data_IF_972474911325
#
_entry.id   IF_972474911325
#
_cell.length_a   1.000
_cell.length_b   1.000
_cell.length_c   1.000
_cell.angle_alpha   90.00
_cell.angle_beta   90.00
_cell.angle_gamma   90.00
#
_symmetry.space_group_name_H-M   'P 1'
#
loop_
_entity.id
_entity.type
_entity.pdbx_description
1 polymer ?
#
# COMPACT_ATOMS: atom_id res chain seq x y z
N UNK A 1 36.39 8.26 -20.91
CA UNK A 1 38.09 8.58 -20.11
C UNK A 1 38.08 7.06 -18.74
N UNK A 2 38.79 6.55 -18.95
CA UNK A 2 39.20 5.87 -17.88
C UNK A 2 40.04 6.04 -16.88
N UNK A 3 40.05 5.65 -15.54
CA UNK A 3 41.34 5.82 -15.03
C UNK A 3 41.49 4.66 -14.38
N UNK A 4 42.54 4.08 -13.54
CA UNK A 4 43.23 3.01 -13.78
C UNK A 4 43.53 1.73 -13.24
N UNK A 5 43.41 0.70 -13.05
CA UNK A 5 43.60 -0.37 -11.95
C UNK A 5 45.58 -0.40 -12.10
N UNK A 6 45.78 -0.81 -10.27
CA UNK A 6 47.15 -1.51 -10.07
C UNK A 6 47.03 -2.85 -9.53
N UNK A 7 48.16 -3.72 -10.38
CA UNK A 7 48.25 -4.83 -9.81
C UNK A 7 48.66 -5.75 -8.79
N UNK A 8 48.22 -6.81 -8.83
CA UNK A 8 48.30 -8.07 -7.88
C UNK A 8 49.87 -8.32 -8.13
N UNK A 9 50.78 -8.95 -6.70
CA UNK A 9 51.07 -9.96 -6.76
C UNK A 9 51.21 -11.62 -6.37
N UNK A 10 50.97 -12.42 -7.30
CA UNK A 10 50.65 -13.78 -7.24
C UNK A 10 51.51 -14.47 -5.94
N UNK A 11 50.70 -15.61 -5.72
CA UNK A 11 51.28 -17.03 -5.19
C UNK A 11 51.83 -17.10 -3.55
N UNK A 12 50.80 -17.74 -2.93
CA UNK A 12 50.61 -18.54 -1.52
C UNK A 12 50.00 -19.31 -1.36
N UNK A 13 49.56 -20.30 -1.47
CA UNK A 13 48.71 -21.77 -0.81
C UNK A 13 48.73 -21.43 0.88
N UNK A 14 47.69 -21.78 1.63
CA UNK A 14 47.86 -22.95 2.87
C UNK A 14 46.50 -21.76 3.49
N UNK A 15 45.41 -22.85 4.16
CA UNK A 15 44.35 -23.07 4.93
C UNK A 15 43.55 -22.00 5.71
N UNK A 16 42.21 -21.90 5.05
CA UNK A 16 41.33 -21.01 5.35
C UNK A 16 40.92 -21.40 6.96
N UNK A 17 41.19 -20.27 7.57
CA UNK A 17 40.56 -20.50 8.74
C UNK A 17 38.97 -19.60 8.86
N UNK A 18 38.24 -19.81 9.78
CA UNK A 18 36.96 -18.82 9.59
C UNK A 18 36.82 -17.47 10.17
N UNK A 19 36.91 -16.63 9.23
CA UNK A 19 36.54 -15.05 9.53
C UNK A 19 35.35 -14.91 10.43
N UNK A 20 35.80 -13.99 11.81
CA UNK A 20 35.12 -13.74 12.85
C UNK A 20 34.26 -12.42 12.25
N UNK A 21 32.84 -12.71 12.21
CA UNK A 21 31.70 -11.67 11.83
C UNK A 21 31.78 -10.99 13.37
N UNK A 22 32.23 -9.83 13.13
CA UNK A 22 32.46 -8.54 14.55
C UNK A 22 31.44 -7.74 14.87
N UNK A 23 30.60 -8.41 16.10
CA UNK A 23 29.41 -7.54 16.48
C UNK A 23 28.82 -6.26 16.14
N UNK A 24 27.66 -5.95 15.89
CA UNK A 24 27.15 -4.36 15.78
C UNK A 24 25.90 -4.88 16.62
N UNK A 25 26.54 -4.67 18.03
CA UNK A 25 25.60 -4.15 19.27
C UNK A 25 24.46 -2.67 19.19
N UNK A 26 22.96 -3.37 18.79
CA UNK A 26 22.11 -2.50 19.04
C UNK A 26 22.07 -1.92 20.42
N UNK A 27 22.06 -0.02 20.40
CA UNK A 27 22.19 0.21 21.89
C UNK A 27 20.33 -0.10 22.45
N UNK A 28 20.52 -0.27 23.75
CA UNK A 28 19.69 -0.30 24.45
C UNK A 28 18.79 1.67 25.08
N UNK A 29 17.73 1.66 24.75
CA UNK A 29 17.29 2.76 24.97
C UNK A 29 16.75 2.99 26.96
N UNK A 30 16.84 4.06 27.92
CA UNK A 30 16.74 3.07 29.31
C UNK A 30 15.41 3.77 29.60
N UNK A 31 15.03 2.62 30.64
CA UNK A 31 13.51 3.27 31.53
C UNK A 31 13.06 4.61 31.87
N UNK A 32 12.06 4.96 31.84
CA UNK A 32 11.64 5.52 32.33
C UNK A 32 10.37 5.26 33.06
N UNK A 33 10.59 5.79 35.10
CA UNK A 33 9.26 4.98 35.98
C UNK A 33 8.37 5.38 36.57
N UNK A 34 7.69 4.02 36.92
CA UNK A 34 6.58 4.05 37.17
C UNK A 34 5.80 5.25 38.31
N UNK A 35 4.34 5.45 37.86
CA UNK A 35 3.43 6.16 38.79
C UNK A 35 2.13 5.62 38.65
N UNK A 36 1.36 4.61 39.00
CA UNK A 36 1.02 4.67 41.06
C UNK A 36 -0.09 4.75 40.85
N UNK A 37 -1.09 4.03 41.43
CA UNK A 37 -2.64 4.40 41.62
C UNK A 37 -3.64 3.71 40.74
N UNK A 38 -4.79 2.83 41.12
CA UNK A 38 -4.79 1.80 41.92
C UNK A 38 -6.49 0.97 41.78
N UNK A 39 -6.66 0.03 42.24
CA UNK A 39 -7.66 -0.23 42.37
C UNK A 39 -9.14 0.02 41.40
N UNK A 40 -10.20 -1.10 41.25
CA UNK A 40 -10.04 -2.49 41.82
C UNK A 40 -11.28 -3.44 41.49
N UNK A 41 -12.02 -4.42 40.85
CA UNK A 41 -12.77 -5.29 41.41
C UNK A 41 -13.98 -5.26 40.53
N UNK A 42 -14.68 -6.62 39.94
CA UNK A 42 -15.19 -7.67 40.04
C UNK A 42 -16.22 -7.82 38.76
N UNK A 43 -16.46 -8.99 38.42
CA UNK A 43 -16.12 -10.87 38.65
C UNK A 43 -17.41 -10.85 37.71
N UNK A 44 -16.64 -12.42 37.80
CA UNK A 44 -17.90 -13.42 37.30
C UNK A 44 -18.54 -13.74 35.70
N UNK A 45 -18.50 -14.37 34.66
CA UNK A 45 -18.57 -15.84 35.01
C UNK A 45 -19.23 -16.95 33.96
N UNK A 46 -19.18 -17.77 33.32
CA UNK A 46 -20.12 -18.60 32.63
C UNK A 46 -19.99 -18.93 31.05
N UNK A 47 -19.61 -19.90 30.38
CA UNK A 47 -19.54 -21.24 30.53
C UNK A 47 -20.56 -22.22 29.58
N UNK A 48 -20.15 -23.14 29.17
CA UNK A 48 -20.80 -24.16 28.00
C UNK A 48 -20.50 -23.78 26.45
N UNK A 49 -20.20 -24.71 25.77
CA UNK A 49 -19.66 -25.97 25.32
C UNK A 49 -20.63 -26.54 24.08
N UNK A 50 -20.14 -27.61 23.43
CA UNK A 50 -20.77 -27.93 22.34
C UNK A 50 -19.97 -28.06 20.85
N UNK A 51 -18.78 -28.86 20.37
CA UNK A 51 -19.10 -30.21 20.19
C UNK A 51 -19.58 -31.06 19.28
N UNK A 52 -18.65 -31.49 18.45
CA UNK A 52 -19.26 -32.26 17.09
C UNK A 52 -18.59 -32.03 15.90
N UNK A 53 -17.37 -32.50 14.60
CA UNK A 53 -17.34 -33.61 14.46
C UNK A 53 -17.45 -33.19 12.84
N UNK A 54 -16.82 -34.32 11.74
CA UNK A 54 -15.89 -35.13 12.03
C UNK A 54 -15.74 -35.35 9.96
N UNK A 55 -14.68 -36.03 9.56
CA UNK A 55 -14.74 -36.52 8.23
C UNK A 55 -14.28 -36.01 6.82
N UNK A 56 -13.55 -35.56 6.02
CA UNK A 56 -12.67 -37.14 5.73
C UNK A 56 -12.74 -36.94 4.35
N UNK A 57 -11.87 -37.27 3.28
CA UNK A 57 -12.02 -37.61 1.74
C UNK A 57 -10.53 -36.55 1.14
N UNK A 58 -9.99 -37.71 0.74
CA UNK A 58 -9.06 -37.79 -0.24
C UNK A 58 -8.67 -37.76 -1.53
N UNK A 59 -8.23 -37.02 -2.27
CA UNK A 59 -8.44 -37.47 -3.89
C UNK A 59 -7.53 -37.04 -5.03
N UNK A 60 -6.66 -37.35 -5.63
CA UNK A 60 -5.29 -37.00 -6.06
C UNK A 60 -5.42 -36.48 -7.74
N UNK A 61 -4.30 -35.78 -8.02
CA UNK A 61 -3.73 -35.47 -9.61
C UNK A 61 -4.33 -34.25 -10.21
N UNK A 62 -3.56 -33.64 -10.72
CA UNK A 62 -2.46 -33.39 -11.38
C UNK A 62 -3.37 -32.94 -12.57
N UNK A 63 -2.49 -32.13 -13.66
CA UNK A 63 -1.18 -30.95 -13.68
C UNK A 63 -1.73 -30.18 -15.07
N UNK A 64 -0.73 -29.41 -14.95
CA UNK A 64 -0.01 -28.74 -15.89
C UNK A 64 -1.20 -27.41 -16.43
N UNK A 65 -0.02 -26.30 -16.47
CA UNK A 65 -0.74 -25.08 -17.19
C UNK A 65 0.24 -23.58 -16.80
N UNK A 66 1.35 -23.24 -17.26
CA UNK A 66 2.27 -22.32 -16.98
C UNK A 66 1.46 -21.19 -17.18
N UNK A 67 1.78 -20.41 -16.12
CA UNK A 67 1.36 -18.78 -15.54
C UNK A 67 2.61 -17.83 -15.33
N UNK A 68 2.91 -16.80 -16.53
CA UNK A 68 3.49 -15.86 -16.07
C UNK A 68 3.51 -14.95 -15.38
N UNK A 69 4.84 -14.46 -14.64
CA UNK A 69 5.38 -13.43 -13.70
C UNK A 69 4.45 -12.47 -13.75
N UNK A 70 3.54 -11.68 -12.60
CA UNK A 70 3.49 -10.37 -12.33
C UNK A 70 4.34 -10.24 -10.94
N UNK A 71 4.78 -9.22 -10.69
CA UNK A 71 5.80 -9.20 -9.02
C UNK A 71 4.91 -9.68 -7.68
N UNK A 72 5.06 -10.89 -7.28
CA UNK A 72 5.23 -11.28 -6.19
C UNK A 72 5.81 -11.03 -4.60
N UNK A 73 5.40 -10.61 -4.32
CA UNK A 73 6.47 -10.70 -2.76
C UNK A 73 7.41 -11.88 -3.08
N UNK A 74 8.39 -11.94 -3.00
CA UNK A 74 9.69 -12.93 -2.71
C UNK A 74 9.54 -13.69 -1.79
N UNK A 75 8.61 -14.80 -1.62
CA UNK A 75 8.53 -15.84 -0.70
C UNK A 75 9.67 -17.11 -0.67
N UNK A 76 10.07 -17.81 0.07
CA UNK A 76 10.69 -19.30 0.14
C UNK A 76 10.62 -19.92 -0.95
N UNK A 77 8.65 -20.06 -0.89
CA UNK A 77 8.34 -20.75 -2.03
C UNK A 77 8.37 -20.21 -3.56
N UNK A 78 8.59 -19.44 -3.90
CA UNK A 78 8.59 -18.58 -4.93
C UNK A 78 10.15 -18.88 -5.39
N UNK A 79 11.25 -19.04 -4.41
CA UNK A 79 12.80 -19.25 -4.44
C UNK A 79 12.76 -20.81 -4.68
N UNK A 80 12.21 -21.43 -3.96
CA UNK A 80 11.94 -23.21 -4.17
C UNK A 80 11.50 -23.58 -5.88
N UNK A 81 10.22 -22.50 -5.79
CA UNK A 81 9.64 -23.17 -7.22
C UNK A 81 10.52 -22.82 -8.58
N UNK A 82 11.65 -21.80 -8.35
CA UNK A 82 12.54 -21.19 -9.36
C UNK A 82 13.76 -21.78 -9.17
N UNK A 83 14.40 -22.63 -8.27
CA UNK A 83 15.29 -23.76 -7.80
C UNK A 83 16.38 -22.84 -7.56
N UNK A 84 16.30 -21.50 -6.66
CA UNK A 84 17.54 -20.87 -5.96
C UNK A 84 17.39 -21.74 -4.77
N UNK A 85 16.28 -22.00 -3.98
CA UNK A 85 16.68 -22.92 -2.87
C UNK A 85 16.44 -24.09 -2.95
N UNK A 86 17.08 -24.97 -2.63
CA UNK A 86 16.50 -26.52 -2.07
C UNK A 86 15.85 -27.00 -0.89
N UNK A 87 14.91 -27.43 -0.40
CA UNK A 87 14.46 -28.58 0.50
C UNK A 87 15.90 -29.29 1.35
N UNK A 88 15.60 -29.27 2.24
CA UNK A 88 17.09 -30.26 2.87
C UNK A 88 16.68 -30.16 4.78
N UNK A 89 17.41 -31.00 4.96
CA UNK A 89 17.95 -30.85 6.71
C UNK A 89 18.81 -29.49 6.60
N UNK A 90 18.94 -29.37 8.01
CA UNK A 90 19.73 -27.64 8.45
C UNK A 90 20.46 -27.35 7.45
N UNK A 91 19.32 -26.53 6.57
CA UNK A 91 19.86 -25.55 5.16
C UNK A 91 19.48 -23.77 5.74
N UNK A 92 18.80 -23.97 6.69
CA UNK A 92 18.46 -22.68 7.60
C UNK A 92 19.24 -22.26 8.64
N UNK A 93 19.75 -21.18 8.79
CA UNK A 93 20.26 -21.23 10.28
C UNK A 93 20.81 -19.61 10.07
N UNK A 94 20.35 -19.32 11.93
CA UNK A 94 20.37 -17.74 12.37
C UNK A 94 21.52 -17.87 13.30
N UNK A 95 22.26 -16.37 13.46
CA UNK A 95 23.39 -16.68 14.48
C UNK A 95 22.85 -15.55 15.32
N UNK A 96 22.61 -15.67 16.62
CA UNK A 96 22.20 -14.21 17.40
C UNK A 96 22.21 -14.61 18.76
N UNK A 97 23.18 -13.34 19.12
CA UNK A 97 24.34 -13.41 20.34
C UNK A 97 24.92 -14.45 20.68
N UNK A 98 25.53 -14.73 19.68
CA UNK A 98 26.68 -16.62 20.55
C UNK A 98 25.75 -17.68 19.95
N UNK A 99 24.64 -17.40 19.64
CA UNK A 99 23.49 -18.98 19.87
C UNK A 99 23.13 -19.11 18.31
N UNK A 100 23.56 -20.25 17.54
CA UNK A 100 23.20 -20.60 16.62
C UNK A 100 22.15 -21.49 16.39
N UNK A 101 20.76 -21.17 15.63
CA UNK A 101 19.63 -21.80 15.65
C UNK A 101 19.58 -22.49 13.79
N UNK A 102 19.51 -24.16 13.77
CA UNK A 102 18.83 -24.59 12.65
C UNK A 102 17.68 -24.83 12.20
N UNK A 103 17.67 -24.87 10.84
CA UNK A 103 15.85 -24.97 10.33
C UNK A 103 16.13 -25.71 8.92
N UNK A 104 14.98 -26.84 9.35
CA UNK A 104 14.71 -27.28 7.54
C UNK A 104 14.35 -26.52 6.63
N UNK A 105 14.24 -26.57 5.86
CA UNK A 105 13.58 -25.75 4.72
C UNK A 105 12.47 -27.15 4.09
N UNK A 106 11.35 -27.32 4.22
CA UNK A 106 10.23 -28.11 3.80
C UNK A 106 9.97 -28.05 2.65
N UNK A 107 9.41 -28.84 1.41
CA UNK A 107 9.15 -28.27 -0.06
C UNK A 107 8.11 -27.42 -0.30
N UNK A 108 7.66 -27.30 0.67
CA UNK A 108 6.18 -26.09 0.49
C UNK A 108 6.73 -24.79 0.83
N UNK A 109 7.92 -24.65 1.32
CA UNK A 109 8.48 -23.80 1.75
C UNK A 109 8.08 -23.12 3.15
N UNK A 110 7.64 -23.95 3.88
CA UNK A 110 8.10 -23.94 5.66
C UNK A 110 9.21 -23.89 6.29
N UNK A 111 9.76 -23.87 7.12
CA UNK A 111 10.67 -24.12 8.01
C UNK A 111 10.48 -24.71 9.37
N UNK A 112 10.93 -25.85 9.26
CA UNK A 112 10.97 -26.43 10.72
C UNK A 112 12.26 -26.33 11.70
N UNK A 113 11.89 -26.11 12.77
CA UNK A 113 13.43 -25.89 13.43
C UNK A 113 13.58 -27.44 13.90
N UNK A 114 15.10 -27.62 14.14
CA UNK A 114 15.63 -28.75 14.16
C UNK A 114 14.99 -29.28 16.17
N UNK A 115 15.36 -28.49 16.97
CA UNK A 115 15.25 -28.83 18.24
C UNK A 115 13.84 -29.14 18.63
N UNK A 116 13.16 -28.73 18.25
CA UNK A 116 11.76 -29.36 18.66
C UNK A 116 10.46 -29.37 17.56
N UNK A 117 11.15 -29.58 16.61
CA UNK A 117 10.55 -30.28 15.64
C UNK A 117 9.14 -29.17 14.95
N UNK A 118 9.04 -27.99 15.80
CA UNK A 118 7.84 -27.12 15.19
C UNK A 118 7.94 -26.33 14.02
N UNK A 119 7.17 -25.79 13.38
CA UNK A 119 6.84 -25.18 11.78
C UNK A 119 6.46 -24.51 11.71
N UNK A 120 6.92 -23.51 11.26
CA UNK A 120 7.19 -21.91 10.84
C UNK A 120 6.38 -21.83 9.54
N UNK A 121 5.96 -20.69 9.08
CA UNK A 121 5.46 -20.41 7.97
C UNK A 121 5.94 -19.72 7.23
N UNK A 122 6.76 -18.95 7.97
CA UNK A 122 7.57 -17.64 7.32
C UNK A 122 9.22 -17.74 8.05
N UNK A 123 10.22 -16.97 6.76
CA UNK A 123 11.67 -16.65 7.85
C UNK A 123 11.26 -15.33 9.17
N UNK A 124 10.49 -14.88 8.75
CA UNK A 124 10.32 -13.82 10.04
C UNK A 124 9.68 -14.34 11.18
N UNK A 125 8.73 -15.18 11.10
CA UNK A 125 8.19 -15.90 12.68
C UNK A 125 8.97 -16.94 12.96
N UNK A 126 9.82 -17.96 12.48
CA UNK A 126 11.34 -18.33 12.86
C UNK A 126 12.12 -17.39 13.45
N UNK A 127 12.59 -16.25 13.04
CA UNK A 127 13.90 -15.45 13.12
C UNK A 127 13.31 -15.17 14.97
N UNK A 128 12.15 -14.46 14.32
CA UNK A 128 11.22 -13.63 16.29
C UNK A 128 11.08 -14.76 16.52
N UNK A 129 10.82 -15.96 16.93
CA UNK A 129 10.91 -17.17 17.75
C UNK A 129 12.14 -17.27 18.32
N UNK A 130 13.52 -17.52 17.71
CA UNK A 130 15.11 -17.60 17.65
C UNK A 130 15.51 -16.99 18.62
N UNK A 131 15.09 -15.66 18.19
CA UNK A 131 15.73 -14.18 19.19
C UNK A 131 14.97 -14.00 20.09
N UNK A 132 13.55 -14.14 20.77
CA UNK A 132 13.25 -14.28 21.76
C UNK A 132 12.91 -15.38 22.79
N UNK A 133 14.13 -16.65 22.38
CA UNK A 133 14.89 -17.79 23.40
C UNK A 133 15.67 -17.21 23.68
N UNK A 134 16.44 -15.94 23.64
CA UNK A 134 17.98 -15.67 23.84
C UNK A 134 17.55 -14.12 24.49
N UNK A 135 16.95 -13.56 24.26
CA UNK A 135 16.21 -12.28 25.02
C UNK A 135 14.74 -11.73 24.89
N UNK A 136 14.23 -12.23 25.94
CA UNK A 136 12.45 -12.10 26.15
C UNK A 136 12.15 -10.84 25.93
N UNK A 137 13.21 -9.81 26.18
CA UNK A 137 12.55 -8.39 25.76
C UNK A 137 12.61 -8.03 23.96
N UNK A 138 12.77 -9.13 22.87
CA UNK A 138 12.76 -8.41 21.86
C UNK A 138 11.63 -8.26 20.96
N UNK A 139 11.06 -7.64 20.73
CA UNK A 139 9.07 -7.37 19.95
C UNK A 139 9.22 -7.68 18.84
N UNK A 140 10.10 -7.47 18.01
CA UNK A 140 10.36 -7.59 16.42
C UNK A 140 11.77 -8.66 15.98
N UNK A 141 11.95 -8.97 14.90
CA UNK A 141 13.38 -9.12 13.90
C UNK A 141 12.93 -9.57 12.53
N UNK A 142 13.69 -9.07 11.89
CA UNK A 142 13.92 -8.88 10.60
C UNK A 142 14.36 -10.52 9.79
N UNK A 143 12.95 -11.30 9.23
CA UNK A 143 13.80 -12.37 9.06
C UNK A 143 14.65 -12.83 7.71
N UNK A 144 14.27 -11.62 6.83
CA UNK A 144 15.16 -12.01 5.58
C UNK A 144 16.50 -11.76 5.41
N UNK A 145 16.62 -10.75 6.55
CA UNK A 145 18.28 -10.43 6.67
C UNK A 145 19.21 -10.89 8.12
N UNK A 146 18.79 -12.17 8.47
CA UNK A 146 18.85 -12.87 9.83
C UNK A 146 19.14 -14.26 9.29
N UNK A 147 18.18 -14.45 8.39
CA UNK A 147 17.89 -15.68 8.30
C UNK A 147 19.06 -16.33 6.93
N UNK A 148 20.17 -17.01 7.27
CA UNK A 148 21.29 -18.08 5.79
C UNK A 148 20.80 -19.16 5.55
N UNK A 149 20.91 -19.27 4.26
CA UNK A 149 20.45 -20.47 3.66
C UNK A 149 21.71 -20.77 3.16
N UNK A 150 22.43 -22.22 3.86
CA UNK A 150 23.79 -22.61 3.14
C UNK A 150 24.93 -21.54 3.29
N UNK A 151 24.98 -20.92 4.67
CA UNK A 151 25.86 -19.77 5.03
C UNK A 151 25.38 -18.47 4.15
N UNK A 152 25.00 -18.39 3.44
CA UNK A 152 24.53 -16.71 2.83
C UNK A 152 22.62 -16.33 3.18
N UNK A 153 23.02 -15.36 3.43
CA UNK A 153 21.45 -14.24 3.46
C UNK A 153 20.65 -14.35 2.64
N UNK A 154 19.61 -14.71 3.14
CA UNK A 154 18.48 -14.73 2.07
C UNK A 154 17.81 -13.80 1.31
N UNK A 155 18.08 -12.64 1.77
CA UNK A 155 18.27 -11.46 0.74
C UNK A 155 19.06 -11.16 -0.17
N UNK A 156 20.00 -11.68 0.13
CA UNK A 156 20.89 -11.93 -1.61
C UNK A 156 20.07 -12.66 -2.50
N UNK A 157 19.58 -14.04 -1.92
CA UNK A 157 18.57 -14.71 -2.95
C UNK A 157 17.81 -14.04 -3.48
N UNK A 158 16.38 -13.13 -2.87
CA UNK A 158 15.83 -12.14 -3.42
C UNK A 158 16.40 -11.60 -4.40
N UNK A 159 17.68 -10.48 -3.80
CA UNK A 159 17.98 -9.88 -4.71
C UNK A 159 18.24 -10.10 -6.42
N UNK A 160 18.76 -11.67 -6.38
CA UNK A 160 19.16 -12.12 -7.15
C UNK A 160 17.82 -12.13 -7.96
N UNK A 161 17.43 -12.89 -7.80
CA UNK A 161 15.79 -13.51 -7.80
C UNK A 161 15.07 -12.21 -8.96
N UNK A 162 15.40 -11.08 -8.08
CA UNK A 162 14.52 -9.65 -8.74
C UNK A 162 15.58 -9.63 -9.97
N UNK A 163 16.53 -9.57 -9.83
CA UNK A 163 17.79 -9.40 -11.01
C UNK A 163 17.59 -9.88 -11.69
N UNK A 164 17.14 -11.15 -11.98
CA UNK A 164 17.44 -12.28 -12.70
C UNK A 164 15.61 -11.93 -13.60
N UNK A 165 14.72 -11.86 -12.69
CA UNK A 165 13.56 -11.52 -13.17
C UNK A 165 12.56 -10.15 -14.01
N UNK A 166 13.37 -9.29 -13.46
CA UNK A 166 13.36 -7.77 -14.32
C UNK A 166 14.50 -8.18 -15.99
N UNK A 167 15.22 -8.34 -15.77
CA UNK A 167 16.05 -8.73 -17.40
C UNK A 167 15.34 -9.52 -18.51
N UNK A 168 14.09 -10.09 -18.30
CA UNK A 168 13.19 -11.04 -19.00
C UNK A 168 11.67 -10.74 -18.99
N UNK A 169 11.78 -9.11 -19.64
CA UNK A 169 10.86 -8.54 -19.98
C UNK A 169 11.58 -8.17 -21.52
N UNK A 170 10.87 -8.96 -22.63
CA UNK A 170 11.35 -8.51 -23.90
C UNK A 170 10.23 -7.29 -24.61
N UNK A 171 11.43 -6.08 -24.42
CA UNK A 171 11.46 -4.87 -25.12
C UNK A 171 10.69 -4.89 -26.98
N UNK A 172 9.83 -4.92 -27.67
CA UNK A 172 9.58 -5.23 -28.52
C UNK A 172 9.20 -3.54 -29.32
N UNK A 173 10.39 -3.05 -29.43
CA UNK A 173 10.03 -1.74 -30.19
C UNK A 173 9.55 -1.82 -31.66
N UNK A 174 8.71 -0.51 -32.23
CA UNK A 174 7.90 -0.12 -32.79
C UNK A 174 8.74 -0.19 -34.71
N UNK A 175 8.16 -0.91 -35.22
CA UNK A 175 8.55 -0.04 -36.47
C UNK A 175 6.86 -0.10 -37.53
N UNK A 176 6.21 1.00 -37.62
CA UNK A 176 5.24 1.27 -38.75
C UNK A 176 4.93 2.56 -39.09
N UNK A 177 4.76 3.53 -40.04
CA UNK A 177 5.11 4.31 -40.18
C UNK A 177 3.27 5.49 -40.20
N UNK A 178 3.05 6.14 -39.60
CA UNK A 178 2.35 7.53 -39.86
C UNK A 178 0.89 7.21 -40.17
N UNK A 179 -0.24 7.45 -39.28
CA UNK A 179 -1.58 8.29 -40.36
C UNK A 179 -2.03 8.67 -38.88
N UNK A 180 -2.25 10.54 -38.98
CA UNK A 180 -2.65 11.01 -37.92
C UNK A 180 -4.07 11.18 -37.65
N UNK A 181 -4.89 10.80 -36.55
CA UNK A 181 -6.40 10.78 -36.18
C UNK A 181 -7.46 9.51 -36.00
N UNK A 182 -6.29 8.81 -34.88
CA UNK A 182 -7.63 8.08 -34.85
C UNK A 182 -7.55 8.07 -32.71
N UNK A 183 -8.40 8.95 -32.36
CA UNK A 183 -8.63 8.94 -30.71
C UNK A 183 -8.75 7.03 -30.29
N UNK A 184 -7.74 7.06 -29.24
CA UNK A 184 -7.08 5.88 -28.05
C UNK A 184 -8.57 5.91 -27.90
N UNK A 185 -9.42 5.13 -28.23
CA UNK A 185 -10.82 4.71 -27.52
C UNK A 185 -10.65 3.94 -26.35
N UNK A 186 -10.07 4.45 -25.17
CA UNK A 186 -10.05 3.33 -23.79
C UNK A 186 -11.19 2.85 -23.72
N UNK A 187 -11.29 1.42 -24.11
CA UNK A 187 -12.69 0.40 -23.78
C UNK A 187 -12.89 0.62 -22.34
N UNK A 188 -13.72 1.17 -21.73
CA UNK A 188 -14.26 1.51 -20.62
C UNK A 188 -14.55 0.16 -20.09
N UNK A 189 -13.47 0.17 -18.72
CA UNK A 189 -13.20 -0.88 -18.02
C UNK A 189 -14.82 -1.07 -17.59
N UNK A 190 -15.37 -2.17 -17.53
CA UNK A 190 -16.53 -2.90 -16.85
C UNK A 190 -16.33 -3.07 -15.66
N UNK A 191 -16.71 -2.70 -14.67
CA UNK A 191 -16.89 -3.49 -13.28
C UNK A 191 -17.39 -4.39 -13.36
N UNK A 192 -16.19 -5.46 -12.57
CA UNK A 192 -17.31 -6.72 -11.99
C UNK A 192 -17.62 -6.61 -10.52
N UNK A 193 -18.72 -7.86 -10.41
CA UNK A 193 -18.84 -8.02 -9.41
C UNK A 193 -18.08 -8.98 -7.77
N UNK A 194 -18.13 -8.38 -6.96
CA UNK A 194 -17.25 -8.98 -5.61
C UNK A 194 -17.50 -10.46 -5.65
N UNK A 195 -19.18 -11.01 -6.39
CA UNK A 195 -19.30 -12.51 -5.77
C UNK A 195 -18.74 -13.41 -7.17
N UNK A 196 -18.39 -12.65 -8.32
CA UNK A 196 -17.64 -13.06 -9.64
C UNK A 196 -16.56 -13.45 -9.67
N UNK A 197 -15.55 -12.69 -8.68
CA UNK A 197 -14.24 -13.03 -8.27
C UNK A 197 -14.24 -14.35 -7.98
N UNK A 198 -14.46 -14.70 -6.65
CA UNK A 198 -14.19 -16.36 -6.52
C UNK A 198 -12.65 -16.04 -5.60
N UNK A 199 -12.04 -17.02 -5.59
CA UNK A 199 -10.81 -17.20 -5.30
C UNK A 199 -9.30 -16.40 -6.09
N UNK A 200 -8.16 -16.27 -4.89
CA UNK A 200 -7.28 -15.34 -5.69
C UNK A 200 -6.82 -15.80 -6.85
N UNK A 201 -6.41 -15.73 -7.93
CA UNK A 201 -5.86 -16.20 -9.21
C UNK A 201 -5.17 -14.74 -9.66
N UNK A 202 -3.80 -15.23 -9.35
CA UNK A 202 -2.77 -14.21 -10.59
C UNK A 202 -2.68 -14.04 -11.79
N UNK A 203 -3.40 -14.77 -12.50
CA UNK A 203 -3.66 -14.71 -13.95
C UNK A 203 -4.58 -13.41 -14.09
N UNK A 204 -5.21 -12.68 -12.92
CA UNK A 204 -6.23 -11.84 -13.50
C UNK A 204 -5.30 -10.48 -13.28
N UNK A 205 -5.89 -9.40 -14.53
CA UNK A 205 -4.86 -8.28 -14.40
C UNK A 205 -5.61 -7.37 -12.87
N UNK A 206 -4.68 -7.06 -12.36
CA UNK A 206 -4.72 -6.38 -11.62
C UNK A 206 -5.62 -4.91 -10.99
N UNK A 207 -5.31 -4.81 -12.68
CA UNK A 207 -6.38 -3.24 -13.08
C UNK A 207 -7.87 -3.55 -13.24
N UNK A 208 -7.97 -4.69 -12.67
CA UNK A 208 -9.94 -4.99 -12.63
C UNK A 208 -10.57 -4.29 -11.98
N UNK A 209 -11.31 -3.32 -11.86
CA UNK A 209 -12.41 -2.85 -11.45
C UNK A 209 -13.33 -3.73 -10.96
N UNK A 210 -13.56 -3.65 -9.40
CA UNK A 210 -14.72 -3.91 -8.58
C UNK A 210 -15.86 -3.15 -7.93
N UNK A 211 -17.18 -3.80 -8.26
CA UNK A 211 -18.08 -2.88 -7.53
C UNK A 211 -18.02 -3.11 -5.99
N UNK A 212 -18.29 -1.98 -4.94
CA UNK A 212 -18.35 -1.79 -3.91
C UNK A 212 -19.58 -2.41 -3.22
N UNK A 213 -19.57 -2.87 -2.15
CA UNK A 213 -20.62 -3.84 -1.03
C UNK A 213 -20.84 -2.90 -0.23
N UNK A 214 -22.46 -2.34 -0.22
CA UNK A 214 -22.56 -2.19 0.99
C UNK A 214 -22.89 -3.35 2.45
N UNK A 215 -22.46 -2.31 3.10
CA UNK A 215 -22.59 -3.22 4.62
C UNK A 215 -23.74 -3.54 5.00
N UNK A 216 -24.66 -3.29 4.76
CA UNK A 216 -26.07 -3.70 5.27
C UNK A 216 -26.62 -4.90 3.75
N UNK A 217 -25.87 -4.96 2.83
CA UNK A 217 -26.32 -5.75 1.75
C UNK A 217 -25.61 -7.14 2.29
N UNK A 218 -24.85 -7.08 3.59
CA UNK A 218 -24.04 -8.80 4.01
C UNK A 218 -24.51 -8.48 5.21
N UNK A 219 -25.46 -7.91 5.65
CA UNK A 219 -26.27 -7.70 6.89
C UNK A 219 -25.24 -7.67 8.05
N UNK A 220 -24.13 -6.36 8.11
CA UNK A 220 -22.75 -6.30 8.56
C UNK A 220 -23.34 -4.20 8.79
N UNK A 221 -22.85 -3.70 9.86
CA UNK A 221 -22.63 -2.35 9.95
C UNK A 221 -21.23 -2.16 9.71
N UNK A 222 -21.10 -0.64 9.09
CA UNK A 222 -20.15 0.29 9.16
C UNK A 222 -19.00 0.43 10.59
N UNK A 223 -17.87 -0.12 10.79
CA UNK A 223 -17.03 -0.51 11.71
C UNK A 223 -16.76 0.96 12.44
N UNK A 224 -17.36 2.45 11.87
CA UNK A 224 -16.48 3.50 12.24
C UNK A 224 -16.97 4.71 11.65
N UNK A 225 -17.48 5.68 12.14
CA UNK A 225 -17.74 7.06 11.90
C UNK A 225 -16.79 7.77 10.87
N UNK A 226 -17.49 7.86 9.92
CA UNK A 226 -16.15 8.86 8.80
C UNK A 226 -16.64 10.57 8.62
N UNK A 227 -15.96 11.58 9.29
CA UNK A 227 -16.12 13.03 8.81
C UNK A 227 -15.28 13.23 7.93
N UNK A 228 -15.11 14.08 6.82
CA UNK A 228 -14.46 14.47 5.52
C UNK A 228 -14.15 16.09 5.77
N UNK A 229 -13.34 16.94 6.08
CA UNK A 229 -13.11 18.43 5.98
C UNK A 229 -13.07 18.53 4.54
N UNK A 230 -13.80 19.71 3.89
CA UNK A 230 -14.19 20.13 2.79
C UNK A 230 -12.94 20.40 2.18
N UNK A 231 -12.10 21.17 2.84
CA UNK A 231 -10.85 21.20 2.25
C UNK A 231 -10.00 20.26 1.83
N UNK A 232 -9.84 19.06 2.51
CA UNK A 232 -9.30 17.88 2.13
C UNK A 232 -9.90 17.31 0.21
N UNK A 233 -11.22 17.60 0.63
CA UNK A 233 -11.86 16.59 -0.62
C UNK A 233 -11.46 18.35 -1.36
N UNK A 234 -11.70 19.38 -1.68
CA UNK A 234 -11.07 20.62 -2.34
C UNK A 234 -9.60 20.49 -2.82
N UNK A 235 -8.82 20.26 -2.01
CA UNK A 235 -7.51 20.06 -2.42
C UNK A 235 -7.16 18.58 -3.17
N UNK A 236 -7.88 17.53 -2.93
CA UNK A 236 -7.49 16.29 -3.27
C UNK A 236 -8.07 16.31 -5.11
N UNK A 237 -9.20 17.10 -5.00
CA UNK A 237 -9.68 17.25 -6.03
C UNK A 237 -9.35 18.24 -7.29
N UNK A 238 -8.38 18.83 -6.73
CA UNK A 238 -8.20 20.37 -7.52
C UNK A 238 -6.30 19.34 -8.28
N UNK A 239 -6.27 18.11 -6.91
CA UNK A 239 -4.90 17.72 -7.48
C UNK A 239 -5.35 16.87 -8.84
N UNK A 240 -6.23 16.13 -8.40
CA UNK A 240 -6.65 14.76 -9.75
C UNK A 240 -7.12 16.12 -11.10
N UNK A 241 -7.15 17.16 -10.86
CA UNK A 241 -7.67 17.64 -12.21
C UNK A 241 -6.19 18.24 -13.08
N UNK A 242 -4.81 18.18 -12.26
CA UNK A 242 -3.84 18.91 -12.87
C UNK A 242 -3.18 18.47 -13.88
N UNK A 243 -3.76 16.48 -13.95
CA UNK A 243 -3.01 15.75 -14.99
C UNK A 243 -3.92 14.94 -15.70
N UNK A 244 -3.47 14.41 -16.35
CA UNK A 244 -4.34 12.82 -17.70
C UNK A 244 -4.13 11.60 -16.82
N UNK A 245 -2.97 11.73 -15.92
CA UNK A 245 -2.56 10.76 -15.33
C UNK A 245 -3.10 10.11 -13.61
N UNK A 246 -3.13 9.19 -12.97
CA UNK A 246 -3.40 8.96 -11.53
C UNK A 246 -2.37 9.65 -11.11
N UNK A 247 -2.79 10.11 -9.72
CA UNK A 247 -2.23 11.18 -8.96
C UNK A 247 -2.67 9.80 -7.45
N UNK A 248 -1.59 10.00 -6.30
CA UNK A 248 -2.05 9.57 -5.14
C UNK A 248 -1.20 10.78 -3.82
N UNK A 249 -1.90 10.39 -2.97
CA UNK A 249 -1.27 11.24 -1.68
C UNK A 249 -1.93 10.77 -0.15
N UNK A 250 -1.75 11.02 0.93
CA UNK A 250 -2.03 10.71 2.29
C UNK A 250 -3.25 11.70 2.74
N UNK A 251 -4.03 10.97 3.96
CA UNK A 251 -5.11 11.49 4.44
C UNK A 251 -4.45 11.82 6.13
N UNK A 252 -4.12 13.03 6.24
CA UNK A 252 -4.02 13.29 7.84
C UNK A 252 -5.35 13.50 8.63
N UNK A 253 -5.51 13.43 9.85
CA UNK A 253 -6.91 12.79 10.54
C UNK A 253 -6.47 12.95 11.85
N UNK A 254 -7.81 12.43 12.73
CA UNK A 254 -7.68 11.80 14.37
C UNK A 254 -8.96 11.09 14.22
N UNK A 255 -8.71 10.22 14.88
CA UNK A 255 -8.96 8.66 15.40
C UNK A 255 -9.50 8.79 17.02
N UNK A 256 -11.14 8.79 16.94
CA UNK A 256 -11.55 8.87 18.47
C UNK A 256 -12.09 7.67 18.67
N UNK A 257 -11.39 6.82 19.55
CA UNK A 257 -12.00 5.83 19.93
C UNK A 257 -13.41 5.18 20.68
N UNK A 258 -13.69 6.63 21.07
CA UNK A 258 -14.63 6.33 22.56
C UNK A 258 -16.21 6.66 21.62
N UNK A 259 -15.70 7.74 20.50
CA UNK A 259 -17.20 7.64 19.44
C UNK A 259 -16.91 6.85 18.54
N UNK A 260 -15.92 5.83 18.13
CA UNK A 260 -15.64 5.42 16.91
C UNK A 260 -15.59 6.18 16.09
N UNK A 261 -15.04 8.17 15.88
CA UNK A 261 -15.09 8.36 14.85
C UNK A 261 -14.05 8.91 14.38
N UNK A 262 -13.47 8.44 12.69
CA UNK A 262 -12.33 8.61 12.24
C UNK A 262 -13.06 10.45 11.61
N UNK A 263 -12.58 11.19 11.84
CA UNK A 263 -12.05 12.51 11.34
C UNK A 263 -10.73 12.81 10.16
N UNK A 264 -11.12 13.24 9.20
CA UNK A 264 -10.29 13.30 8.25
C UNK A 264 -10.03 14.90 7.83
N UNK A 265 -8.80 15.49 8.22
CA UNK A 265 -8.62 16.81 8.19
C UNK A 265 -8.08 17.48 7.47
N UNK A 266 -6.30 16.77 6.51
CA UNK A 266 -6.15 17.20 5.71
C UNK A 266 -5.81 16.21 4.71
N UNK A 267 -5.64 16.33 3.59
CA UNK A 267 -4.60 15.68 2.67
C UNK A 267 -3.59 16.15 2.19
N UNK A 268 -2.67 15.31 1.98
CA UNK A 268 -1.19 15.30 1.66
C UNK A 268 -0.96 15.26 -0.01
N UNK A 269 -0.96 16.17 -0.82
CA UNK A 269 -0.48 15.62 -2.27
C UNK A 269 0.60 14.82 -2.52
N UNK A 270 0.75 13.80 -3.18
CA UNK A 270 2.37 13.40 -3.58
C UNK A 270 2.80 14.14 -4.70
N UNK A 271 3.75 14.55 -4.49
CA UNK A 271 4.79 15.30 -5.92
C UNK A 271 5.54 14.30 -6.20
N UNK A 272 5.90 13.01 -6.65
CA UNK A 272 6.28 11.98 -7.50
C UNK A 272 5.58 11.43 -8.00
N UNK A 273 6.49 11.15 -9.11
CA UNK A 273 6.28 10.35 -10.34
C UNK A 273 6.02 8.63 -10.21
N UNK A 274 5.56 7.82 -11.00
CA UNK A 274 6.03 6.91 -10.77
C UNK A 274 7.18 5.92 -11.26
N UNK A 275 8.11 5.54 -10.63
CA UNK A 275 8.99 4.63 -10.67
C UNK A 275 10.06 5.74 -9.87
N UNK A 276 9.66 6.89 -9.66
CA UNK A 276 10.78 7.37 -8.82
C UNK A 276 10.60 7.03 -7.24
N UNK A 277 11.49 6.39 -6.51
CA UNK A 277 11.55 5.51 -5.25
C UNK A 277 12.36 6.74 -4.42
N UNK A 278 13.45 7.33 -4.83
CA UNK A 278 13.91 8.31 -4.37
C UNK A 278 12.89 9.79 -3.88
N UNK A 279 12.40 10.00 -4.41
CA UNK A 279 11.70 10.81 -4.48
C UNK A 279 10.31 10.52 -3.96
N UNK A 280 10.28 9.62 -3.77
CA UNK A 280 8.50 8.95 -2.71
C UNK A 280 9.01 8.51 -1.69
N UNK A 281 9.70 7.97 -1.21
CA UNK A 281 10.57 8.67 -0.02
C UNK A 281 10.57 9.53 0.51
N UNK A 282 11.71 10.63 0.19
CA UNK A 282 11.51 12.07 0.72
C UNK A 282 10.43 12.60 0.85
N UNK A 283 8.92 12.42 0.14
CA UNK A 283 7.59 13.22 0.04
C UNK A 283 7.03 12.52 1.30
N UNK A 284 7.58 10.73 1.46
CA UNK A 284 6.41 9.96 2.23
C UNK A 284 7.13 10.23 3.58
N UNK A 285 8.31 10.81 4.06
CA UNK A 285 9.24 11.67 5.09
C UNK A 285 8.53 12.80 5.05
N UNK A 286 8.11 13.68 4.58
CA UNK A 286 7.91 15.54 4.50
C UNK A 286 6.98 14.97 5.06
N UNK A 287 5.71 14.32 4.76
CA UNK A 287 4.33 13.94 5.01
C UNK A 287 4.44 13.19 6.68
N UNK A 288 4.97 12.36 7.23
CA UNK A 288 5.21 12.19 8.66
C UNK A 288 5.43 13.12 9.58
N UNK A 289 6.68 14.12 9.30
CA UNK A 289 6.86 15.00 9.55
C UNK A 289 5.74 16.06 9.99
N UNK A 290 5.29 16.42 8.98
CA UNK A 290 4.16 17.01 8.37
C UNK A 290 2.55 16.94 9.48
N UNK A 291 2.49 15.71 9.60
CA UNK A 291 1.43 14.84 10.60
C UNK A 291 1.59 15.01 11.58
N UNK A 292 3.22 15.18 12.40
CA UNK A 292 3.78 14.73 13.29
C UNK A 292 3.67 16.31 14.47
N UNK A 293 4.25 17.53 13.14
CA UNK A 293 3.78 18.84 13.36
C UNK A 293 2.93 19.48 13.88
N UNK A 294 1.51 18.86 12.77
CA UNK A 294 0.41 19.09 13.13
C UNK A 294 -0.47 18.14 14.43
N UNK A 295 -0.31 17.47 15.41
CA UNK A 295 -0.64 16.19 16.29
C UNK A 295 -1.62 15.57 15.32
N UNK A 296 -1.48 15.56 13.58
CA UNK A 296 -2.30 14.54 13.34
C UNK A 296 -1.71 13.08 13.00
N UNK A 297 -2.66 12.12 13.04
CA UNK A 297 -2.22 10.64 12.39
C UNK A 297 -2.41 10.09 11.10
N UNK A 298 -1.70 9.41 10.54
CA UNK A 298 -2.11 9.17 8.98
C UNK A 298 -3.57 8.50 9.40
N UNK A 299 -3.75 8.60 8.52
CA UNK A 299 -5.45 7.76 8.72
C UNK A 299 -5.97 7.07 7.27
N UNK A 300 -5.37 7.16 6.19
CA UNK A 300 -5.70 7.07 5.17
C UNK A 300 -5.10 7.38 3.83
N UNK A 301 -5.51 7.18 2.34
CA UNK A 301 -4.68 7.65 1.15
C UNK A 301 -6.02 8.18 0.25
N UNK A 302 -5.55 8.81 -0.65
CA UNK A 302 -6.06 9.18 -1.86
C UNK A 302 -5.34 8.52 -3.06
N UNK A 303 -6.00 8.27 -4.30
CA UNK A 303 -5.75 8.47 -5.67
C UNK A 303 -6.73 9.03 -6.43
N UNK A 304 -6.48 8.84 -8.07
CA UNK A 304 -7.52 9.45 -9.13
C UNK A 304 -7.20 7.83 -9.95
N UNK A 305 -8.49 7.78 -10.40
CA UNK A 305 -9.39 7.62 -11.51
C UNK A 305 -9.82 8.33 -12.91
N UNK A 306 -8.40 8.77 -13.59
CA UNK A 306 -8.99 10.42 -14.47
C UNK A 306 -10.09 9.92 -15.18
N UNK A 307 -10.17 8.57 -16.16
CA UNK A 307 -11.65 8.44 -17.25
C UNK A 307 -11.72 7.19 -16.89
N UNK A 308 -11.81 6.73 -15.59
CA UNK A 308 -12.46 5.46 -14.93
C UNK A 308 -13.59 5.92 -13.59
N UNK A 309 -14.20 4.57 -13.57
CA UNK A 309 -15.37 5.03 -12.46
C UNK A 309 -14.42 5.02 -11.10
N UNK A 310 -15.02 5.69 -10.31
CA UNK A 310 -14.61 5.67 -9.02
C UNK A 310 -14.94 4.36 -8.02
N UNK A 311 -14.06 3.30 -8.29
CA UNK A 311 -14.51 2.37 -7.63
C UNK A 311 -12.90 1.28 -7.54
N UNK A 312 -12.72 0.73 -6.67
CA UNK A 312 -11.23 0.07 -6.26
C UNK A 312 -11.18 -0.85 -7.47
N UNK A 313 -9.74 -1.24 -7.54
CA UNK A 313 -9.17 -2.16 -8.68
C UNK A 313 -8.44 -3.17 -7.94
N UNK A 314 -8.50 -4.41 -8.60
CA UNK A 314 -8.15 -5.46 -7.42
C UNK A 314 -6.51 -5.19 -6.60
N UNK A 315 -5.97 -4.52 -7.27
CA UNK A 315 -4.75 -3.55 -6.88
C UNK A 315 -4.85 -2.64 -5.48
N UNK A 316 -6.12 -1.91 -5.75
CA UNK A 316 -6.34 -0.94 -4.58
C UNK A 316 -7.03 -1.60 -3.65
N UNK A 317 -7.92 -2.64 -3.69
CA UNK A 317 -8.06 -3.63 -2.68
C UNK A 317 -6.95 -4.52 -1.81
N UNK A 318 -6.24 -4.88 -2.25
CA UNK A 318 -4.62 -5.37 -2.17
C UNK A 318 -4.16 -4.25 -1.05
N UNK A 319 -3.91 -3.61 -1.40
CA UNK A 319 -3.02 -1.94 -0.98
C UNK A 319 -4.01 -1.77 0.19
N UNK A 320 -5.41 -1.52 -0.08
CA UNK A 320 -6.00 -1.07 1.39
C UNK A 320 -6.03 -1.78 2.56
N UNK A 321 -6.05 -3.58 1.87
CA UNK A 321 -5.68 -4.39 2.86
C UNK A 321 -4.66 -3.95 3.68
N UNK A 322 -3.20 -4.08 2.97
CA UNK A 322 -2.19 -3.66 3.25
C UNK A 322 -1.51 -2.48 4.60
N UNK A 323 -2.59 -1.83 3.92
CA UNK A 323 -2.33 0.00 4.68
C UNK A 323 -3.57 -0.55 6.27
N UNK A 324 -4.35 -0.70 5.96
CA UNK A 324 -5.06 -1.18 7.13
C UNK A 324 -4.23 -2.05 8.13
N UNK A 325 -3.76 -3.07 7.63
CA UNK A 325 -3.13 -4.00 8.82
C UNK A 325 -1.67 -3.15 9.45
N UNK A 326 -1.24 -2.31 8.43
CA UNK A 326 0.15 -1.65 9.03
C UNK A 326 -0.30 -0.56 10.24
N UNK A 327 -1.50 0.08 9.75
CA UNK A 327 -1.85 0.96 10.50
C UNK A 327 -2.58 0.33 12.20
N UNK A 328 -2.99 -0.58 11.96
CA UNK A 328 -3.67 -1.33 13.40
C UNK A 328 -2.00 -1.73 14.10
N UNK A 329 -0.75 -1.73 13.57
CA UNK A 329 0.25 -1.57 14.36
C UNK A 329 0.33 -2.74 15.42
N UNK A 330 1.06 -2.70 16.57
CA UNK A 330 1.70 -3.62 17.58
C UNK A 330 0.44 -3.59 18.90
N UNK A 331 -0.71 -2.23 19.24
CA UNK A 331 -1.67 -2.42 19.73
C UNK A 331 -2.73 -2.84 19.57
N UNK A 332 -3.18 -3.68 20.31
CA UNK A 332 -4.24 -4.68 20.30
C UNK A 332 -5.67 -3.40 20.17
N UNK A 333 -5.80 -1.99 19.29
CA UNK A 333 -6.29 -0.83 19.07
C UNK A 333 -6.83 -1.00 18.20
N UNK A 334 -7.85 -0.37 17.40
CA UNK A 334 -8.92 -0.89 16.33
C UNK A 334 -8.04 0.45 15.38
N UNK A 335 -7.47 0.70 14.55
CA UNK A 335 -7.32 2.30 13.96
C UNK A 335 -7.35 2.14 12.69
N UNK A 336 -8.52 2.80 12.21
CA UNK A 336 -9.03 2.99 10.68
C UNK A 336 -7.72 3.46 9.56
N UNK A 337 -8.44 2.80 8.60
CA UNK A 337 -7.41 3.46 7.49
C UNK A 337 -8.37 3.56 5.99
N UNK A 338 -8.90 4.94 5.90
CA UNK A 338 -9.69 5.00 4.84
C UNK A 338 -9.07 5.05 3.16
N UNK A 339 -9.90 5.04 2.43
CA UNK A 339 -9.27 5.15 1.03
C UNK A 339 -10.40 5.72 0.48
N UNK A 340 -9.62 7.20 -0.37
CA UNK A 340 -10.52 7.70 -1.03
C UNK A 340 -10.32 7.81 -2.70
N UNK A 341 -10.97 7.49 -3.65
CA UNK A 341 -11.17 7.63 -5.39
C UNK A 341 -11.87 8.84 -5.21
N UNK A 342 -10.69 9.22 -6.16
CA UNK A 342 -11.53 10.61 -6.90
C UNK A 342 -11.47 10.10 -8.90
N UNK A 343 -12.66 10.08 -9.54
CA UNK A 343 -13.32 10.12 -10.77
C UNK A 343 -13.20 11.58 -11.14
N UNK A 344 -12.22 11.98 -11.49
CA UNK A 344 -12.70 14.01 -12.61
C UNK A 344 -13.23 13.70 -13.77
N UNK A 345 -12.87 12.78 -14.78
CA UNK A 345 -13.30 13.14 -15.88
C UNK A 345 -14.06 11.79 -16.80
N UNK A 346 -14.39 11.01 -15.88
CA UNK A 346 -15.31 9.27 -16.12
C UNK A 346 -16.27 10.25 -17.19
N UNK A 347 -16.89 10.01 -18.09
CA UNK A 347 -17.95 10.20 -18.80
C UNK A 347 -18.88 9.49 -18.28
N UNK A 348 -19.39 8.97 -16.92
CA UNK A 348 -20.44 8.07 -16.88
C UNK A 348 -20.73 8.92 -15.30
N UNK A 349 -19.31 9.78 -15.23
CA UNK A 349 -20.62 10.88 -13.98
C UNK A 349 -21.65 11.12 -13.81
N UNK A 350 -22.34 11.53 -13.35
CA UNK A 350 -24.11 12.32 -13.47
C UNK A 350 -23.88 13.68 -13.76
N UNK A 351 -22.45 14.26 -13.72
CA UNK A 351 -22.36 15.96 -14.53
C UNK A 351 -20.77 16.10 -14.14
N UNK A 352 -20.37 17.95 -14.27
CA UNK A 352 -19.31 17.75 -14.36
C UNK A 352 -18.47 18.20 -13.31
N UNK A 353 -19.06 17.60 -11.79
CA UNK A 353 -18.19 17.15 -10.62
C UNK A 353 -17.94 16.37 -10.53
N UNK A 354 -16.44 15.97 -10.27
CA UNK A 354 -15.85 14.83 -9.86
C UNK A 354 -16.43 13.88 -9.08
N UNK A 355 -16.50 12.55 -8.91
CA UNK A 355 -16.95 11.25 -8.52
C UNK A 355 -16.08 11.32 -6.92
N UNK A 356 -16.13 11.23 -5.82
CA UNK A 356 -15.20 10.87 -4.68
C UNK A 356 -15.96 10.48 -4.04
N UNK A 357 -15.23 8.75 -4.60
CA UNK A 357 -16.04 7.88 -3.39
C UNK A 357 -14.73 6.78 -2.33
N UNK A 358 -15.37 7.17 -1.91
CA UNK A 358 -14.59 6.31 -0.10
C UNK A 358 -15.09 4.79 -0.24
N UNK A 359 -13.78 4.01 0.14
CA UNK A 359 -13.73 2.72 0.29
C UNK A 359 -12.95 2.11 1.51
N UNK A 360 -13.65 1.06 1.68
CA UNK A 360 -12.97 0.47 3.34
C UNK A 360 -13.04 -1.08 2.96
N UNK A 361 -12.00 -2.27 2.93
CA UNK A 361 -11.99 -3.14 2.82
C UNK A 361 -11.99 -4.36 3.85
N UNK A 362 -12.97 -4.98 4.07
CA UNK A 362 -13.66 -6.19 4.97
C UNK A 362 -12.33 -7.76 4.62
N UNK A 363 -12.13 -7.94 5.58
CA UNK A 363 -10.98 -8.88 5.16
C UNK A 363 -11.89 -10.29 4.64
N UNK A 364 -11.22 -11.09 3.84
CA UNK A 364 -11.64 -12.32 3.22
C UNK A 364 -12.79 -13.08 4.34
N UNK A 365 -13.89 -13.68 4.83
CA UNK A 365 -14.24 -15.21 5.47
C UNK A 365 -13.21 -15.71 5.75
N UNK A 366 -13.24 -16.12 7.20
CA UNK A 366 -12.66 -17.51 8.06
C UNK A 366 -12.61 -18.54 6.66
N UNK A 367 -13.76 -18.94 6.31
CA UNK A 367 -14.10 -19.89 5.38
C UNK A 367 -13.45 -19.80 4.02
N UNK A 368 -12.95 -19.03 3.50
CA UNK A 368 -12.20 -18.78 2.39
C UNK A 368 -11.33 -17.74 2.40
N UNK A 369 -10.40 -17.88 3.38
CA UNK A 369 -9.14 -16.79 3.44
C UNK A 369 -8.23 -16.48 2.52
N UNK A 370 -8.14 -17.58 1.23
CA UNK A 370 -7.36 -17.31 0.03
C UNK A 370 -8.05 -16.29 -1.14
N UNK A 371 -9.38 -15.82 -0.35
CA UNK A 371 -10.45 -14.62 -1.43
C UNK A 371 -9.75 -13.32 -1.11
N UNK A 372 -10.06 -12.70 -2.58
CA UNK A 372 -9.86 -11.10 -1.91
C UNK A 372 -10.52 -10.83 -1.21
N UNK A 373 -10.03 -9.45 -0.14
CA UNK A 373 -10.88 -8.71 0.79
C UNK A 373 -12.42 -8.20 0.05
N UNK A 374 -13.05 -7.76 0.96
CA UNK A 374 -14.02 -7.11 -0.03
C UNK A 374 -14.20 -5.63 0.15
N UNK A 375 -14.27 -5.02 -0.99
CA UNK A 375 -14.41 -3.63 -0.89
C UNK A 375 -15.84 -3.27 -1.13
N UNK A 376 -15.59 -2.68 0.68
CA UNK A 376 -16.82 -2.43 1.37
C UNK A 376 -17.18 -0.43 0.67
N UNK A 377 -18.68 0.12 0.56
CA UNK A 377 -18.98 1.39 0.45
C UNK A 377 -18.95 1.83 1.64
N UNK A 378 -18.48 3.50 1.71
CA UNK A 378 -18.23 3.34 3.43
C UNK A 378 -19.19 4.95 3.06
N UNK A 379 -19.79 5.11 3.89
CA UNK A 379 -20.73 6.29 4.23
C UNK A 379 -20.08 7.36 5.35
N UNK A 380 -20.00 8.67 4.68
CA UNK A 380 -19.14 9.60 5.21
C UNK A 380 -19.88 11.02 5.05
N UNK A 381 -19.64 11.43 6.29
CA UNK A 381 -19.94 12.61 6.60
C UNK A 381 -19.27 14.42 6.01
N UNK A 382 -19.94 14.61 5.33
CA UNK A 382 -19.11 16.31 4.62
C UNK A 382 -19.24 17.09 6.04
N UNK A 383 -18.17 18.28 5.80
CA UNK A 383 -18.21 19.13 7.43
C UNK A 383 -17.47 19.99 6.18
N UNK A 384 -18.44 20.67 6.16
CA UNK A 384 -18.19 22.51 5.30
C UNK A 384 -17.09 23.08 6.27
N UNK A 385 -16.35 23.13 5.97
CA UNK A 385 -15.48 24.20 6.15
C UNK A 385 -15.59 25.92 6.50
N UNK A 386 -15.30 26.52 7.24
CA UNK A 386 -15.89 28.20 7.21
C UNK A 386 -15.26 28.82 6.07
N UNK A 387 -13.97 28.56 5.99
CA UNK A 387 -12.83 29.17 5.16
C UNK A 387 -11.58 28.42 4.23
N UNK A 388 -11.43 28.04 3.46
CA UNK A 388 -10.12 27.68 2.59
C UNK A 388 -8.96 28.52 3.23
N UNK A 389 -7.82 27.19 3.66
CA UNK A 389 -6.64 27.64 4.89
C UNK A 389 -5.60 28.46 4.00
N UNK A 390 -4.69 28.99 4.13
CA UNK A 390 -3.33 29.62 3.51
C UNK A 390 -2.50 28.51 3.24
N UNK A 391 -2.70 27.37 4.20
CA UNK A 391 -1.88 25.98 3.78
C UNK A 391 -2.63 25.56 2.95
N UNK A 392 -3.80 25.49 2.36
CA UNK A 392 -4.04 24.42 1.16
C UNK A 392 -4.06 25.60 0.06
N UNK A 393 -4.17 26.81 0.35
CA UNK A 393 -3.53 27.57 -1.06
C UNK A 393 -1.99 27.08 -1.54
N UNK A 394 -1.52 27.46 -0.73
CA UNK A 394 0.19 26.93 -0.50
C UNK A 394 0.43 25.68 -1.39
N UNK A 395 -0.40 24.24 -0.65
CA UNK A 395 0.24 23.48 -1.15
C UNK A 395 -0.73 23.57 -2.69
N UNK A 396 -1.71 24.05 -3.21
CA UNK A 396 -2.17 24.25 -4.61
C UNK A 396 -0.96 24.78 -5.76
N UNK A 397 -0.60 25.59 -5.14
CA UNK A 397 0.82 26.27 -5.57
C UNK A 397 1.49 25.42 -6.04
N UNK A 398 2.27 24.45 -4.79
CA UNK A 398 3.42 23.44 -4.63
C UNK A 398 2.84 22.67 -5.89
N UNK A 399 1.81 22.35 -5.85
CA UNK A 399 0.96 21.71 -7.47
C UNK A 399 1.15 22.01 -8.72
N UNK A 400 0.70 22.75 -8.37
CA UNK A 400 0.93 24.11 -10.33
C UNK A 400 2.27 24.23 -10.37
N UNK A 401 3.24 24.22 -9.61
CA UNK A 401 4.55 24.52 -9.95
C UNK A 401 5.40 22.68 -10.47
N UNK A 402 5.19 22.07 -9.41
CA UNK A 402 5.39 20.50 -9.88
C UNK A 402 4.71 20.30 -11.20
N UNK A 403 3.52 20.04 -11.99
CA UNK A 403 2.76 20.10 -12.88
C UNK A 403 3.21 20.90 -14.17
N UNK A 404 3.94 21.79 -13.83
CA UNK A 404 4.31 22.55 -14.81
C UNK A 404 5.29 22.47 -16.12
N UNK A 405 4.79 22.41 -16.78
CA UNK A 405 5.80 21.64 -18.13
C UNK A 405 5.88 20.25 -17.97
N UNK A 406 4.78 19.21 -17.33
CA UNK A 406 4.63 17.83 -17.25
C UNK A 406 4.05 17.68 -18.45
N UNK A 407 4.17 16.65 -19.24
CA UNK A 407 3.79 16.48 -20.70
C UNK A 407 2.07 15.48 -20.38
N UNK A 408 1.81 15.22 -19.02
CA UNK A 408 0.72 14.81 -18.78
C UNK A 408 -0.19 15.90 -17.95
N UNK A 409 0.29 17.18 -18.20
CA UNK A 409 -0.47 18.37 -18.18
C UNK A 409 -1.83 18.35 -18.55
N UNK A 410 -3.06 18.38 -17.65
CA UNK A 410 -4.33 18.59 -18.25
C UNK A 410 -4.52 20.48 -19.43
N UNK A 411 -4.49 20.48 -20.23
CA UNK A 411 -4.81 21.82 -20.76
C UNK A 411 -5.74 22.46 -20.66
N UNK A 412 -5.96 23.41 -19.63
CA UNK A 412 -7.26 23.96 -19.18
C UNK A 412 -8.03 24.51 -19.89
N UNK A 413 -7.46 25.18 -21.26
CA UNK A 413 -8.44 25.49 -22.41
C UNK A 413 -9.17 24.59 -23.68
N UNK A 414 -8.47 23.95 -23.33
CA UNK A 414 -8.86 22.70 -24.35
C UNK A 414 -10.55 22.17 -23.83
N UNK A 415 -11.38 21.63 -25.19
CA UNK A 415 -12.81 21.37 -24.91
C UNK A 415 -12.79 20.09 -24.10
N UNK A 416 -13.53 20.02 -23.12
CA UNK A 416 -13.85 19.20 -22.04
C UNK A 416 -15.09 18.30 -22.43
N UNK A 417 -16.22 18.63 -22.42
CA UNK A 417 -17.30 18.56 -23.54
C UNK A 417 -17.81 19.71 -24.70
N UNK A 418 -18.89 19.72 -24.81
CA UNK A 418 -19.67 20.84 -26.45
C UNK A 418 -19.71 21.92 -25.33
N UNK A 419 -20.33 21.85 -23.78
CA UNK A 419 -20.48 23.20 -23.61
C UNK A 419 -19.29 23.61 -22.75
N UNK A 420 -18.48 22.93 -22.22
CA UNK A 420 -17.30 23.24 -21.02
C UNK A 420 -15.57 23.27 -21.36
N UNK A 421 -14.73 23.79 -21.10
CA UNK A 421 -13.70 23.48 -21.07
C UNK A 421 -13.34 22.76 -19.87
N UNK A 422 -11.83 22.17 -20.08
CA UNK A 422 -11.71 21.65 -18.65
C UNK A 422 -11.19 22.41 -17.36
N UNK A 423 -10.91 23.50 -17.77
CA UNK A 423 -11.41 24.98 -16.64
C UNK A 423 -12.42 25.28 -16.24
N UNK A 424 -13.52 25.15 -16.80
CA UNK A 424 -15.09 25.39 -16.46
C UNK A 424 -15.31 23.73 -15.81
N UNK A 425 -14.88 23.29 -15.99
CA UNK A 425 -15.29 21.50 -15.39
C UNK A 425 -14.61 22.01 -13.90
N UNK A 426 -13.51 21.83 -13.53
CA UNK A 426 -12.53 22.15 -12.60
C UNK A 426 -13.32 22.71 -11.91
N UNK A 427 -13.56 24.28 -12.15
CA UNK A 427 -14.20 25.75 -11.46
C UNK A 427 -15.21 24.63 -10.96
N UNK A 428 -16.56 23.79 -11.81
CA UNK A 428 -17.63 23.87 -11.30
C UNK A 428 -17.54 22.46 -10.12
N UNK A 429 -16.51 22.06 -10.45
CA UNK A 429 -16.04 20.83 -9.56
C UNK A 429 -15.91 21.31 -8.24
N UNK A 430 -14.69 21.95 -8.25
CA UNK A 430 -14.09 22.96 -7.12
C UNK A 430 -15.59 23.54 -6.27
N UNK A 431 -16.82 23.94 -7.01
CA UNK A 431 -17.25 25.07 -6.64
C UNK A 431 -18.32 24.10 -5.45
N UNK A 432 -18.91 23.11 -5.92
CA UNK A 432 -19.33 21.81 -5.33
C UNK A 432 -19.01 21.64 -3.73
N UNK A 433 -17.56 21.56 -3.44
CA UNK A 433 -16.75 21.55 -2.72
C UNK A 433 -15.88 22.52 -1.96
N UNK A 434 -16.93 23.60 -1.94
CA UNK A 434 -16.18 25.07 -1.29
C UNK A 434 -16.92 25.16 0.30
N UNK A 435 -15.31 25.88 1.02
CA UNK A 435 -15.97 26.18 2.44
C UNK A 435 -17.04 27.32 2.05
N UNK A 436 -17.32 27.91 3.49
CA UNK A 436 -18.37 28.88 2.84
C UNK A 436 -18.30 30.35 2.61
N UNK A 437 -17.48 30.45 2.63
CA UNK A 437 -16.77 32.08 2.09
C UNK A 437 -16.47 32.32 0.74
N UNK A 438 -17.42 33.24 -0.16
CA UNK A 438 -16.91 33.59 -1.44
C UNK A 438 -15.29 34.01 -1.98
N UNK A 439 -14.53 34.42 -0.94
CA UNK A 439 -13.52 34.66 -1.14
C UNK A 439 -12.87 33.85 -1.92
N UNK A 440 -13.25 32.79 -1.90
CA UNK A 440 -12.58 31.23 -3.25
C UNK A 440 -12.98 31.91 -4.89
N UNK A 441 -13.42 32.48 -5.02
CA UNK A 441 -13.56 32.69 -6.49
C UNK A 441 -12.34 33.10 -7.00
N UNK A 442 -11.90 34.18 -6.47
CA UNK A 442 -10.68 35.36 -6.13
C UNK A 442 -9.60 34.18 -6.50
N UNK A 443 -9.32 34.02 -5.82
CA UNK A 443 -7.97 32.82 -5.51
C UNK A 443 -7.96 31.68 -6.01
N UNK A 444 -9.24 31.35 -6.56
CA UNK A 444 -9.50 30.10 -8.60
C UNK A 444 -8.83 31.19 -9.71
N UNK A 445 -9.45 31.95 -9.29
CA UNK A 445 -9.19 33.40 -10.67
C UNK A 445 -7.37 33.49 -10.52
N UNK A 446 -6.88 33.52 -9.86
CA UNK A 446 -5.66 33.58 -9.70
C UNK A 446 -4.84 31.83 -9.91
N UNK A 447 -5.16 31.19 -9.15
CA UNK A 447 -4.25 29.83 -9.45
C UNK A 447 -4.72 29.28 -10.93
N UNK A 448 -5.82 29.72 -11.67
CA UNK A 448 -6.12 29.20 -12.87
C UNK A 448 -5.41 30.01 -13.89
N UNK A 449 -5.70 31.25 -13.45
CA UNK A 449 -4.70 32.43 -14.42
C UNK A 449 -3.33 32.29 -14.48
N UNK A 450 -2.71 31.56 -13.49
CA UNK A 450 -1.47 30.86 -13.55
C UNK A 450 -1.55 29.80 -14.20
N UNK A 451 -2.05 28.78 -13.83
CA UNK A 451 -1.94 27.34 -14.78
C UNK A 451 -2.48 27.77 -16.53
N UNK A 452 -3.20 29.00 -16.87
CA UNK A 452 -3.15 29.37 -18.06
C UNK A 452 -2.10 29.75 -18.79
N UNK A 453 -0.55 30.68 -18.12
CA UNK A 453 0.59 31.18 -18.83
C UNK A 453 1.21 29.48 -18.41
N UNK A 454 0.87 28.33 -17.92
CA UNK A 454 2.01 27.36 -17.82
C UNK A 454 1.50 25.97 -18.68
N UNK A 455 0.04 26.35 -19.44
CA UNK A 455 -0.23 24.95 -20.05
C UNK A 455 -0.63 24.90 -21.50
#
# INVERSE_FOLDING_TARGET
MAAPEPLSPAGGAGEEAPEEDEDEAEAEDPERPNAGAGGGRSGGGGGSSGSGGGGGGAGAGGCGGGGAFTRRAVTLRVLLKDALLEPGAGVLSIYYLGKKFLGDLQPDGRIMWQETGQIFNSPSAWATHCKKLVNPAKKSGCGWASVKYKGQKLDKYKATWLRLHQLHTPATAADEATTPGKRVDSKIRVPVRYCMLGSRDSARNPHTLVEVTSFAAINKFQPFNVAVSSNVLFLLDFHSHLTRSEVVGYLGGRWDINSQMLTVLRAFPCRSRLGDAETAAAIEEEVYQSLFLRGLSLVGWYHSHPHSPALPSLQDIDAQMDYQLRLQGSSNGFQPCLALLCSPYYSGNPGPESKISPFWVMPPPEQRPSDYGIPMDVEMAYVQDSFLTNDILHEMMLLVEFYKGAPDLVRLQEPWSQEHTYLDKLKISLASRTPKDQSLCHVLEQVCGILKQGS
#
